data_IF_175206659354
#
_entry.id   IF_175206659354
#
_cell.length_a   1.000
_cell.length_b   1.000
_cell.length_c   1.000
_cell.angle_alpha   90.00
_cell.angle_beta   90.00
_cell.angle_gamma   90.00
#
_symmetry.space_group_name_H-M   'P 1'
#
loop_
_entity.id
_entity.type
_entity.pdbx_description
1 polymer ?
#
# COMPACT_ATOMS: atom_id res chain seq x y z
N UNK A 1 35.89 0.12 -1.27
CA UNK A 1 34.95 1.19 -1.11
C UNK A 1 33.75 0.27 -1.82
N UNK A 2 32.88 0.96 -1.25
CA UNK A 2 31.30 0.49 -1.96
C UNK A 2 30.97 1.68 -2.83
N UNK A 3 30.59 1.17 -3.93
CA UNK A 3 30.37 1.47 -5.37
C UNK A 3 29.17 2.02 -4.88
N UNK A 4 28.56 3.54 -5.38
CA UNK A 4 27.05 3.93 -5.10
C UNK A 4 26.56 3.39 -6.40
N UNK A 5 25.58 3.36 -6.16
CA UNK A 5 24.52 3.48 -7.18
C UNK A 5 24.30 4.47 -7.64
N UNK A 6 24.35 5.04 -9.38
CA UNK A 6 23.78 6.31 -9.86
C UNK A 6 24.35 7.45 -9.27
N UNK A 7 25.66 7.46 -9.07
CA UNK A 7 26.23 8.73 -7.53
C UNK A 7 26.27 9.82 -8.48
N UNK A 8 26.80 10.14 -9.67
CA UNK A 8 26.56 11.58 -10.11
C UNK A 8 25.06 11.95 -10.59
N UNK A 9 24.12 11.14 -10.83
CA UNK A 9 22.74 11.02 -11.01
C UNK A 9 22.09 11.91 -9.76
N UNK A 10 22.27 10.97 -8.63
CA UNK A 10 22.01 11.00 -7.45
C UNK A 10 22.66 12.71 -6.43
N UNK A 11 23.39 12.85 -6.82
CA UNK A 11 24.53 13.82 -6.66
C UNK A 11 23.13 15.19 -7.45
N UNK A 12 23.05 15.61 -8.59
CA UNK A 12 22.35 16.23 -9.49
C UNK A 12 21.05 16.50 -8.61
N UNK A 13 20.08 15.15 -8.71
CA UNK A 13 18.66 15.01 -8.14
C UNK A 13 18.70 15.93 -6.68
N UNK A 14 19.71 14.99 -5.94
CA UNK A 14 19.37 15.53 -4.67
C UNK A 14 19.82 17.61 -4.34
N UNK A 15 21.06 17.65 -5.28
CA UNK A 15 21.36 19.29 -5.34
C UNK A 15 20.09 19.51 -5.56
N UNK A 16 18.50 19.48 -6.41
CA UNK A 16 17.76 20.10 -7.19
C UNK A 16 16.86 20.09 -5.92
N UNK A 17 16.60 19.24 -5.43
CA UNK A 17 15.96 19.12 -3.80
C UNK A 17 16.43 19.69 -3.00
N UNK A 18 17.72 20.31 -2.70
CA UNK A 18 18.29 21.09 -1.50
C UNK A 18 17.42 22.57 -2.19
N UNK A 19 17.86 22.84 -3.59
CA UNK A 19 17.98 24.12 -4.28
C UNK A 19 16.15 24.50 -3.95
N UNK A 20 14.86 23.92 -4.45
CA UNK A 20 13.66 23.62 -3.97
C UNK A 20 13.34 23.99 -2.53
N UNK A 21 14.21 22.96 -1.76
CA UNK A 21 13.62 23.39 0.16
C UNK A 21 14.51 24.87 0.25
N UNK A 22 15.50 25.27 0.14
CA UNK A 22 15.83 26.56 0.12
C UNK A 22 15.16 27.83 -0.45
N UNK A 23 14.80 27.44 -1.57
CA UNK A 23 13.72 28.73 -1.89
C UNK A 23 12.16 28.44 -1.38
N UNK A 24 11.47 27.59 -1.14
CA UNK A 24 10.38 27.64 -0.98
C UNK A 24 10.10 27.40 0.65
N UNK A 25 11.59 26.55 1.34
CA UNK A 25 11.00 26.53 2.81
C UNK A 25 9.76 25.38 3.18
N UNK A 26 9.77 24.87 4.51
CA UNK A 26 9.33 24.00 5.13
C UNK A 26 7.03 24.39 4.47
N UNK A 27 6.22 23.95 5.02
CA UNK A 27 5.14 23.77 5.27
C UNK A 27 3.95 24.40 3.88
N UNK A 28 4.44 23.62 2.70
CA UNK A 28 3.74 23.59 1.54
C UNK A 28 3.16 21.95 1.57
N UNK A 29 2.01 22.11 0.92
CA UNK A 29 1.91 20.88 0.13
C UNK A 29 2.38 19.89 -0.54
N UNK A 30 2.71 18.77 -0.80
CA UNK A 30 3.60 17.98 -1.75
C UNK A 30 3.91 18.20 -3.05
N UNK A 31 2.56 18.27 -3.39
CA UNK A 31 2.41 19.06 -4.81
C UNK A 31 3.33 20.04 -5.19
N UNK A 32 2.97 20.97 -4.55
CA UNK A 32 4.32 22.22 -4.49
C UNK A 32 5.86 21.80 -4.69
N UNK A 33 6.45 21.31 -4.00
CA UNK A 33 7.94 20.55 -3.96
C UNK A 33 8.00 19.76 -5.37
N UNK A 34 7.19 18.49 -5.47
CA UNK A 34 6.88 17.88 -7.00
C UNK A 34 7.03 19.10 -8.08
N UNK A 35 5.71 19.38 -8.21
CA UNK A 35 6.58 20.90 -9.29
C UNK A 35 7.54 21.40 -9.26
N UNK A 36 8.12 22.15 -8.39
CA UNK A 36 9.34 22.67 -8.14
C UNK A 36 10.32 21.90 -8.39
N UNK A 37 10.71 20.64 -8.15
CA UNK A 37 11.53 19.43 -8.13
C UNK A 37 11.75 19.19 -10.19
N UNK A 38 10.10 19.11 -10.37
CA UNK A 38 10.08 18.84 -11.65
C UNK A 38 10.95 20.27 -12.14
N UNK A 39 10.75 20.91 -12.51
CA UNK A 39 11.36 22.35 -12.80
C UNK A 39 12.58 22.29 -12.83
N UNK A 40 13.34 21.74 -11.45
CA UNK A 40 14.76 22.14 -11.28
C UNK A 40 15.55 20.98 -11.53
N UNK A 41 14.57 19.50 -12.04
CA UNK A 41 15.74 18.73 -13.03
C UNK A 41 15.54 18.88 -13.81
N UNK A 42 14.12 19.63 -14.50
CA UNK A 42 14.83 20.00 -16.50
C UNK A 42 15.20 20.76 -17.01
N UNK A 43 15.60 22.30 -15.71
CA UNK A 43 16.51 22.88 -15.91
C UNK A 43 18.07 22.12 -15.82
N UNK A 44 18.45 20.82 -15.50
CA UNK A 44 19.74 20.58 -15.14
C UNK A 44 19.57 19.44 -16.29
N UNK A 45 18.97 19.63 -17.05
CA UNK A 45 18.59 18.42 -18.13
C UNK A 45 18.14 17.15 -17.89
N UNK A 46 17.78 16.91 -16.46
CA UNK A 46 17.72 15.34 -16.15
C UNK A 46 16.07 14.92 -16.68
N UNK A 47 16.28 13.78 -17.50
CA UNK A 47 14.87 13.51 -18.05
C UNK A 47 13.72 12.83 -16.64
N UNK A 48 13.08 13.42 -16.90
CA UNK A 48 11.61 13.21 -15.43
C UNK A 48 10.50 13.04 -16.33
N UNK A 49 9.80 12.93 -15.37
CA UNK A 49 8.25 12.62 -15.32
C UNK A 49 7.70 12.25 -14.06
N UNK A 50 6.58 13.26 -13.59
CA UNK A 50 5.88 13.59 -12.65
C UNK A 50 4.63 12.36 -12.61
N UNK A 51 4.54 12.01 -11.17
CA UNK A 51 3.11 10.90 -11.55
C UNK A 51 3.27 9.95 -12.30
N UNK A 52 4.26 9.36 -12.65
CA UNK A 52 4.30 8.32 -13.57
C UNK A 52 3.70 6.96 -12.96
N UNK A 53 2.62 6.33 -13.75
CA UNK A 53 1.83 5.27 -13.46
C UNK A 53 2.41 4.08 -14.04
N UNK A 54 2.49 3.27 -12.62
CA UNK A 54 2.73 1.98 -13.21
C UNK A 54 1.46 0.83 -12.42
N UNK A 55 1.40 -0.44 -13.70
CA UNK A 55 0.54 -1.28 -12.81
C UNK A 55 1.17 -2.46 -11.57
N UNK A 56 0.23 -2.38 -10.79
CA UNK A 56 0.62 -3.39 -9.65
C UNK A 56 -0.05 -4.78 -10.27
N UNK A 57 1.17 -5.71 -10.19
CA UNK A 57 0.93 -7.66 -10.58
C UNK A 57 0.91 -8.17 -9.08
N UNK A 58 0.07 -9.08 -9.22
CA UNK A 58 0.19 -9.45 -8.31
C UNK A 58 -0.37 -11.26 -8.84
N UNK A 59 0.83 -12.38 -8.56
CA UNK A 59 0.61 -13.30 -9.57
C UNK A 59 0.83 -13.42 -11.03
N UNK A 60 1.22 -12.45 -11.80
CA UNK A 60 1.06 -11.73 -13.16
C UNK A 60 -0.75 -10.92 -13.21
N UNK A 61 -1.47 -11.13 -12.58
CA UNK A 61 -2.59 -10.42 -12.27
C UNK A 61 -2.67 -9.15 -11.83
N UNK A 62 -3.18 -7.57 -12.43
CA UNK A 62 -3.20 -6.74 -12.70
C UNK A 62 -4.27 -6.66 -11.06
N UNK A 63 -3.59 -6.20 -10.15
CA UNK A 63 -4.72 -5.50 -8.79
C UNK A 63 -4.86 -4.52 -8.62
N UNK A 64 -3.75 -3.49 -9.40
CA UNK A 64 -4.14 -1.83 -9.96
C UNK A 64 -3.24 -1.35 -10.11
N UNK A 65 -3.00 -0.27 -9.64
CA UNK A 65 -2.08 0.97 -10.24
C UNK A 65 -1.64 1.45 -9.47
N UNK A 66 -0.26 2.26 -9.55
CA UNK A 66 0.46 3.02 -8.54
C UNK A 66 0.99 4.55 -9.28
N UNK A 67 1.53 5.27 -8.88
CA UNK A 67 2.10 6.64 -9.44
C UNK A 67 3.00 6.67 -8.72
N UNK A 68 4.00 6.55 -9.01
CA UNK A 68 5.55 7.33 -8.37
C UNK A 68 5.58 8.81 -8.41
N UNK A 69 5.68 9.52 -7.90
CA UNK A 69 5.72 11.12 -7.77
C UNK A 69 6.98 12.00 -8.89
N UNK A 70 8.29 11.57 -8.87
CA UNK A 70 9.19 11.50 -9.56
C UNK A 70 9.83 10.32 -10.13
N UNK A 71 9.79 9.96 -11.95
CA UNK A 71 10.27 9.05 -12.39
C UNK A 71 11.61 9.90 -12.92
N UNK A 72 12.56 9.52 -12.70
CA UNK A 72 13.98 9.71 -13.26
C UNK A 72 14.82 8.96 -14.46
N UNK A 73 15.40 9.26 -15.24
CA UNK A 73 16.26 8.99 -15.92
C UNK A 73 15.58 7.47 -16.81
N UNK A 74 14.31 7.07 -16.74
CA UNK A 74 13.70 5.81 -17.32
C UNK A 74 14.14 5.02 -16.49
N UNK A 75 14.30 4.99 -15.09
CA UNK A 75 14.41 3.98 -14.17
C UNK A 75 15.41 3.95 -13.30
N UNK A 76 16.56 4.69 -13.67
CA UNK A 76 17.29 4.68 -12.81
C UNK A 76 17.26 5.63 -11.15
N UNK A 77 16.06 5.64 -11.47
CA UNK A 77 15.67 6.49 -9.98
C UNK A 77 13.92 6.94 -9.89
N UNK A 78 13.93 7.08 -8.84
CA UNK A 78 12.62 7.32 -8.39
C UNK A 78 12.47 7.97 -7.69
N UNK A 79 12.01 9.66 -7.29
CA UNK A 79 11.73 10.30 -6.25
C UNK A 79 9.88 10.20 -5.07
N UNK A 80 10.51 9.48 -3.91
CA UNK A 80 9.30 10.19 -3.27
C UNK A 80 8.91 10.92 -2.26
N UNK A 81 8.70 11.98 -2.30
CA UNK A 81 8.35 13.27 -1.69
C UNK A 81 7.30 12.70 -0.31
N UNK A 82 7.71 13.58 0.61
CA UNK A 82 6.82 13.22 1.93
C UNK A 82 7.10 14.91 2.53
N UNK A 83 6.14 15.22 2.73
CA UNK A 83 5.74 16.60 3.69
C UNK A 83 5.12 16.13 5.42
N UNK A 84 6.40 15.28 6.50
CA UNK A 84 5.94 15.21 7.44
C UNK A 84 7.10 15.35 8.24
N UNK A 85 6.69 15.59 9.78
CA UNK A 85 7.47 15.72 10.84
C UNK A 85 8.72 14.91 11.11
N UNK A 86 8.62 13.63 10.26
CA UNK A 86 9.82 12.85 10.37
C UNK A 86 9.17 11.53 9.22
N UNK A 87 10.45 11.31 9.01
CA UNK A 87 10.27 10.04 7.97
C UNK A 87 10.62 8.56 9.37
N UNK A 88 9.19 8.36 8.79
CA UNK A 88 9.25 6.90 9.64
C UNK A 88 9.33 5.93 9.09
N UNK A 89 9.81 4.45 9.74
CA UNK A 89 10.66 3.49 8.74
C UNK A 89 8.98 2.85 7.85
N UNK A 90 8.14 3.28 8.24
CA UNK A 90 7.06 3.16 7.31
C UNK A 90 7.00 3.47 6.11
N UNK A 91 7.66 4.64 5.78
CA UNK A 91 7.76 5.49 4.33
C UNK A 91 9.25 4.88 3.37
N UNK A 92 10.29 4.25 4.54
CA UNK A 92 11.14 3.43 3.66
C UNK A 92 10.67 2.35 3.11
N UNK A 93 9.66 1.47 3.51
CA UNK A 93 8.81 0.56 3.93
C UNK A 93 7.75 0.23 2.32
N UNK A 94 7.21 1.77 2.39
CA UNK A 94 6.71 2.42 0.95
C UNK A 94 7.45 2.45 -0.30
N UNK A 95 8.63 3.21 -0.08
CA UNK A 95 9.26 3.41 -1.18
C UNK A 95 9.84 2.27 -1.52
N UNK A 96 10.23 1.20 -0.77
CA UNK A 96 10.87 -0.18 -1.12
C UNK A 96 9.79 -0.87 -1.67
N UNK A 97 8.70 -1.00 -1.88
CA UNK A 97 7.23 -1.97 -2.14
C UNK A 97 7.36 -0.91 -3.65
N UNK A 98 7.82 0.58 -3.81
CA UNK A 98 7.63 1.10 -5.37
C UNK A 98 8.48 0.51 -5.62
N UNK A 99 9.84 0.37 -5.30
CA UNK A 99 10.84 -0.46 -6.09
C UNK A 99 10.98 -1.92 -6.75
N UNK A 100 9.91 -2.58 -6.07
CA UNK A 100 9.54 -4.04 -6.51
C UNK A 100 8.18 -3.99 -7.24
N UNK A 101 7.81 -2.81 -7.73
CA UNK A 101 7.09 -2.90 -8.68
C UNK A 101 7.23 -2.10 -10.17
N UNK A 102 8.36 -1.41 -9.72
CA UNK A 102 8.73 -0.34 -10.96
C UNK A 102 9.77 -0.49 -11.59
N UNK A 103 10.62 -1.68 -10.71
CA UNK A 103 12.11 -2.21 -11.04
C UNK A 103 12.96 -1.21 -11.61
N UNK A 104 13.07 0.07 -10.39
CA UNK A 104 13.84 1.05 -10.59
C UNK A 104 14.89 0.98 -9.80
N UNK A 105 16.25 1.16 -10.25
CA UNK A 105 17.76 0.50 -9.67
C UNK A 105 18.01 1.51 -8.16
N UNK A 106 17.05 2.50 -7.99
CA UNK A 106 17.07 3.36 -6.74
C UNK A 106 16.26 4.43 -6.07
N UNK A 107 15.35 4.32 -5.24
CA UNK A 107 14.46 5.35 -4.48
C UNK A 107 15.38 6.20 -3.62
N UNK A 108 14.82 7.67 -3.91
CA UNK A 108 15.57 9.08 -2.92
C UNK A 108 14.28 9.23 -2.36
N UNK A 109 13.77 8.88 -0.95
CA UNK A 109 12.73 9.34 -0.65
C UNK A 109 13.62 10.64 0.32
N UNK A 110 12.30 11.79 0.26
CA UNK A 110 13.05 13.15 0.59
C UNK A 110 11.49 13.96 1.53
N UNK A 111 12.07 14.32 2.55
CA UNK A 111 11.27 14.84 3.46
C UNK A 111 11.50 16.59 3.24
N UNK A 112 10.86 17.25 3.10
CA UNK A 112 11.09 18.72 3.09
C UNK A 112 10.09 18.91 4.19
N UNK A 113 9.09 18.34 5.05
CA UNK A 113 8.66 18.52 6.45
C UNK A 113 9.21 19.43 7.48
N UNK A 114 10.46 19.37 7.46
CA UNK A 114 11.74 19.68 8.61
C UNK A 114 11.69 20.92 8.79
N UNK A 115 12.58 21.60 9.64
CA UNK A 115 13.64 22.79 9.51
C UNK A 115 14.91 22.97 8.33
N UNK A 116 15.18 21.40 7.73
CA UNK A 116 16.22 21.10 7.25
C UNK A 116 15.59 20.04 6.02
N UNK A 117 16.13 19.97 4.87
CA UNK A 117 15.96 18.43 3.91
C UNK A 117 16.06 17.36 5.03
N UNK A 118 15.34 16.48 4.52
CA UNK A 118 16.14 15.09 4.43
C UNK A 118 15.78 14.40 3.86
N UNK A 119 17.00 13.69 3.49
CA UNK A 119 16.64 12.25 2.25
C UNK A 119 17.17 11.06 2.78
N UNK A 120 16.73 10.17 2.01
CA UNK A 120 17.38 8.88 2.41
C UNK A 120 17.38 7.83 1.07
N UNK A 121 18.60 7.56 0.62
CA UNK A 121 18.88 6.80 -0.37
C UNK A 121 18.56 4.69 -0.40
N UNK A 122 17.40 4.39 -1.07
CA UNK A 122 17.09 2.99 -0.81
C UNK A 122 17.37 2.56 -1.96
N UNK A 123 18.94 1.50 -2.58
CA UNK A 123 19.08 1.32 -3.33
C UNK A 123 18.37 -0.45 -3.80
N UNK A 124 17.86 -0.49 -4.89
CA UNK A 124 16.64 -1.44 -4.98
C UNK A 124 17.43 -2.97 -4.84
N UNK A 125 17.76 -3.56 -3.30
CA UNK A 125 18.62 -4.41 -3.37
C UNK A 125 17.51 -5.91 -3.13
N UNK A 126 15.90 -5.68 -3.57
CA UNK A 126 15.06 -6.45 -3.38
C UNK A 126 14.47 -7.07 -4.65
N UNK A 127 15.24 -6.52 -6.14
CA UNK A 127 15.08 -6.93 -7.53
C UNK A 127 15.26 -8.21 -7.25
N UNK A 128 15.63 -9.43 -6.81
CA UNK A 128 16.73 -10.44 -7.14
C UNK A 128 16.00 -11.10 -5.79
N UNK A 129 15.57 -10.71 -5.25
CA UNK A 129 15.19 -11.73 -3.38
C UNK A 129 13.95 -12.01 -3.76
N UNK A 130 13.75 -13.30 -3.90
CA UNK A 130 12.67 -13.95 -3.34
C UNK A 130 12.28 -14.32 -2.43
N UNK A 131 11.16 -13.07 -1.79
CA UNK A 131 10.68 -13.16 -0.36
C UNK A 131 9.84 -14.37 -0.33
N UNK A 132 10.86 -15.76 0.33
CA UNK A 132 10.45 -16.81 0.84
C UNK A 132 9.71 -16.57 2.27
N UNK A 133 7.94 -16.36 2.08
CA UNK A 133 7.19 -15.99 3.30
C UNK A 133 6.61 -17.47 3.83
N UNK A 134 6.96 -17.38 5.34
CA UNK A 134 6.32 -18.77 5.66
C UNK A 134 5.38 -18.19 6.94
N UNK A 135 4.18 -18.52 6.88
CA UNK A 135 3.38 -18.43 7.56
C UNK A 135 3.26 -19.68 8.58
N UNK A 136 3.52 -19.71 9.84
CA UNK A 136 3.05 -20.18 11.37
C UNK A 136 1.78 -19.81 11.34
N UNK A 137 0.31 -21.35 11.18
CA UNK A 137 -0.45 -21.51 12.20
C UNK A 137 -0.30 -21.29 13.46
N UNK A 138 -1.07 -19.89 13.50
CA UNK A 138 -1.14 -19.44 15.25
C UNK A 138 -1.98 -20.62 15.89
N UNK A 139 -1.36 -21.34 16.71
CA UNK A 139 -2.20 -22.36 17.68
C UNK A 139 -3.03 -21.99 17.93
N UNK A 140 -4.20 -23.18 18.50
CA UNK A 140 -5.55 -22.94 18.65
C UNK A 140 -6.33 -22.11 19.71
N UNK A 141 -6.37 -20.85 19.96
CA UNK A 141 -7.45 -20.60 21.28
C UNK A 141 -9.10 -21.47 21.27
N UNK A 142 -9.10 -22.41 22.02
CA UNK A 142 -10.73 -22.84 22.00
C UNK A 142 -11.33 -21.56 21.90
N UNK A 143 -12.55 -21.77 21.20
CA UNK A 143 -13.79 -21.33 20.05
C UNK A 143 -13.60 -20.11 19.49
N UNK A 144 -12.62 -20.86 18.56
CA UNK A 144 -12.85 -20.07 16.75
C UNK A 144 -13.79 -20.40 16.15
N UNK A 145 -14.84 -19.58 14.98
CA UNK A 145 -15.20 -19.65 14.37
C UNK A 145 -14.51 -20.50 13.41
N UNK A 146 -14.70 -21.42 12.25
CA UNK A 146 -13.72 -22.00 10.95
C UNK A 146 -12.26 -21.52 11.25
N UNK A 147 -11.99 -22.37 11.96
CA UNK A 147 -10.22 -22.23 12.41
C UNK A 147 -9.44 -22.56 11.09
N UNK A 148 -10.21 -23.43 10.43
CA UNK A 148 -8.85 -23.44 9.63
C UNK A 148 -9.08 -22.60 8.41
N UNK A 149 -9.96 -22.33 8.27
CA UNK A 149 -10.72 -21.31 7.05
C UNK A 149 -10.36 -19.79 7.27
N UNK A 150 -10.18 -19.64 8.34
CA UNK A 150 -9.89 -18.32 9.33
C UNK A 150 -8.27 -18.29 9.06
N UNK A 151 -7.58 -19.17 9.41
CA UNK A 151 -5.71 -19.11 9.54
C UNK A 151 -5.30 -19.34 7.51
N UNK A 152 -6.14 -20.06 6.59
CA UNK A 152 -5.92 -19.85 5.54
C UNK A 152 -5.91 -18.00 5.18
N UNK A 153 -7.57 -17.95 5.66
CA UNK A 153 -7.60 -16.76 4.78
C UNK A 153 -6.44 -15.64 5.47
N UNK A 154 -6.31 -15.86 6.41
CA UNK A 154 -5.24 -14.89 7.22
C UNK A 154 -3.84 -15.13 6.61
N UNK A 155 -3.42 -16.06 6.39
CA UNK A 155 -2.26 -16.34 5.28
C UNK A 155 -1.78 -15.88 4.14
N UNK A 156 -3.33 -15.88 3.79
CA UNK A 156 -3.49 -15.00 2.46
C UNK A 156 -2.94 -13.72 2.66
N UNK A 157 -3.60 -13.07 3.26
CA UNK A 157 -3.36 -11.42 3.42
C UNK A 157 -2.27 -11.28 3.93
N UNK A 158 -1.44 -12.11 4.89
CA UNK A 158 0.18 -11.99 5.00
C UNK A 158 0.74 -12.24 3.92
N UNK A 159 0.84 -13.57 3.09
CA UNK A 159 1.23 -13.86 1.70
C UNK A 159 0.82 -12.24 1.03
N UNK A 160 0.33 -11.70 0.95
CA UNK A 160 0.21 -10.68 -0.01
C UNK A 160 0.36 -9.23 0.65
N UNK A 161 1.14 -9.40 1.82
CA UNK A 161 1.14 -7.86 2.40
C UNK A 161 3.15 -8.48 2.59
N UNK A 162 3.59 -9.78 2.86
CA UNK A 162 4.95 -9.66 2.39
C UNK A 162 5.53 -9.44 0.92
N UNK A 163 4.67 -10.01 0.02
CA UNK A 163 5.01 -9.58 -1.52
C UNK A 163 4.48 -8.27 -1.81
N UNK A 164 3.80 -7.96 -1.55
CA UNK A 164 3.60 -6.30 -2.42
C UNK A 164 4.08 -5.28 -1.32
N UNK A 165 4.01 -5.37 0.30
CA UNK A 165 4.24 -4.43 1.30
C UNK A 165 3.28 -3.46 1.25
N UNK A 166 3.70 -2.25 2.47
CA UNK A 166 2.73 -1.36 2.54
C UNK A 166 2.46 -0.02 1.29
N UNK A 167 1.97 0.76 1.29
CA UNK A 167 1.88 1.84 0.54
C UNK A 167 1.56 1.78 -0.48
N UNK A 168 -0.17 0.65 -1.02
CA UNK A 168 -0.77 1.03 -1.53
C UNK A 168 -2.15 1.05 -1.39
N UNK A 169 -3.22 1.47 -2.56
CA UNK A 169 -4.52 1.69 -1.58
C UNK A 169 -5.38 0.68 -1.52
N UNK A 170 -6.07 0.53 -0.79
CA UNK A 170 -6.75 -0.53 -0.46
C UNK A 170 -7.50 -1.76 -1.17
N UNK A 171 -7.60 -1.22 -2.72
CA UNK A 171 -8.36 -2.02 -3.34
C UNK A 171 -7.43 -2.93 -4.18
N UNK A 172 -5.91 -2.67 -3.89
CA UNK A 172 -4.97 -3.56 -4.48
C UNK A 172 -4.74 -4.97 -3.46
N UNK A 173 -4.96 -4.68 -1.96
CA UNK A 173 -4.71 -5.70 -1.06
C UNK A 173 -6.47 -6.49 -1.71
N UNK A 174 -6.91 -6.16 -2.00
CA UNK A 174 -8.33 -6.54 -2.01
C UNK A 174 -8.53 -7.88 -2.90
N UNK A 175 -7.96 -7.07 -3.82
CA UNK A 175 -7.80 -7.79 -5.29
C UNK A 175 -6.97 -9.04 -4.97
N UNK A 176 -5.45 -8.65 -4.71
CA UNK A 176 -4.63 -9.67 -4.09
C UNK A 176 -4.71 -11.05 -3.56
N UNK A 177 -6.15 -10.28 -2.65
CA UNK A 177 -6.76 -11.22 -1.11
C UNK A 177 -7.16 -12.31 -2.45
N UNK A 178 -8.06 -11.85 -3.26
CA UNK A 178 -8.96 -12.24 -4.35
C UNK A 178 -8.17 -13.53 -5.39
N UNK A 179 -6.99 -13.02 -5.69
CA UNK A 179 -6.10 -13.87 -5.84
C UNK A 179 -5.43 -15.08 -6.02
N UNK A 180 -5.41 -14.75 -4.42
CA UNK A 180 -5.30 -15.94 -3.19
C UNK A 180 -6.34 -16.97 -3.34
N UNK A 181 -7.42 -16.31 -3.09
CA UNK A 181 -8.80 -17.20 -2.93
C UNK A 181 -9.00 -18.20 -3.57
N UNK A 182 -8.54 -17.43 -5.44
CA UNK A 182 -9.01 -18.37 -6.79
C UNK A 182 -7.58 -19.37 -6.70
N UNK A 183 -6.40 -18.96 -6.53
CA UNK A 183 -5.70 -19.94 -6.75
C UNK A 183 -5.51 -21.71 -5.48
N UNK A 184 -6.50 -20.99 -4.49
CA UNK A 184 -6.61 -22.06 -3.74
C UNK A 184 -7.69 -22.77 -3.49
N UNK A 185 -8.92 -22.25 -4.81
CA UNK A 185 -10.11 -22.88 -5.18
C UNK A 185 -10.86 -22.49 -3.94
N UNK A 186 -11.01 -21.27 -3.41
CA UNK A 186 -12.02 -21.18 -1.92
C UNK A 186 -12.87 -20.33 -2.28
N UNK A 187 -14.11 -20.13 -2.03
CA UNK A 187 -15.67 -20.19 -2.76
C UNK A 187 -15.56 -18.46 -2.31
N UNK A 188 -15.77 -17.29 -2.69
CA UNK A 188 -15.70 -16.14 -2.62
C UNK A 188 -17.10 -15.15 -3.52
N UNK A 189 -17.68 -13.83 -2.92
CA UNK A 189 -18.18 -13.10 -3.49
C UNK A 189 -17.77 -11.51 -3.58
N UNK A 190 -17.29 -11.03 -4.18
CA UNK A 190 -17.01 -9.69 -4.42
C UNK A 190 -18.44 -8.84 -4.09
N UNK A 191 -18.64 -8.17 -3.09
CA UNK A 191 -19.63 -7.13 -2.57
C UNK A 191 -19.19 -6.16 -3.14
N UNK A 192 -19.57 -5.61 -4.17
CA UNK A 192 -19.18 -3.83 -4.35
C UNK A 192 -20.14 -3.11 -3.76
N UNK A 193 -21.25 -3.38 -3.44
CA UNK A 193 -22.02 -2.50 -3.16
C UNK A 193 -23.31 -3.07 -2.51
N UNK A 194 -24.17 -2.17 -1.68
CA UNK A 194 -25.20 -2.73 -0.47
C UNK A 194 -26.58 -1.41 -0.92
N UNK A 195 -27.60 -2.40 -1.32
CA UNK A 195 -28.84 -1.38 -1.21
C UNK A 195 -29.15 -1.37 0.21
N UNK A 196 -29.60 0.41 0.54
CA UNK A 196 -29.87 0.73 1.79
C UNK A 196 -31.43 0.77 1.69
N UNK A 197 -32.41 0.37 2.21
CA UNK A 197 -33.90 0.52 2.85
C UNK A 197 -34.46 1.19 4.16
N UNK A 198 -35.10 1.71 3.94
CA UNK A 198 -35.79 2.41 4.66
C UNK A 198 -37.81 2.12 4.67
N UNK A 199 -37.54 1.16 5.57
CA UNK A 199 -38.27 0.32 5.61
C UNK A 199 -38.89 -0.68 3.86
N UNK A 200 -39.83 -0.71 3.65
CA UNK A 200 -39.57 -1.22 2.12
C UNK A 200 -39.68 -0.30 1.22
N UNK A 201 -38.59 1.08 1.50
CA UNK A 201 -38.39 1.74 0.38
C UNK A 201 -37.14 1.84 0.80
N UNK A 202 -36.46 2.14 -0.99
CA UNK A 202 -35.22 1.91 -1.33
C UNK A 202 -34.48 3.26 -1.42
N UNK A 203 -33.92 3.46 -0.47
CA UNK A 203 -33.18 5.27 -0.22
C UNK A 203 -32.09 4.89 -1.38
N UNK A 204 -31.16 4.04 -1.37
CA UNK A 204 -30.00 4.22 -2.58
C UNK A 204 -29.32 3.11 -2.54
N UNK A 205 -28.07 3.53 -3.19
CA UNK A 205 -26.52 2.35 -2.94
C UNK A 205 -26.17 2.86 -1.88
N UNK A 206 -25.07 2.11 -1.03
CA UNK A 206 -23.77 2.30 -0.61
C UNK A 206 -22.78 1.47 -1.01
N UNK A 207 -21.87 1.94 -1.41
CA UNK A 207 -20.12 0.80 -1.87
C UNK A 207 -19.82 0.42 -0.41
N UNK A 208 -19.55 -1.09 -0.31
CA UNK A 208 -18.82 -1.29 0.31
C UNK A 208 -17.98 -2.23 0.45
N UNK A 209 -17.81 -2.86 -1.27
CA UNK A 209 -16.70 -3.49 -1.67
C UNK A 209 -15.86 -4.38 -0.67
N UNK A 210 -16.15 -5.90 -0.14
CA UNK A 210 -15.77 -6.48 1.16
C UNK A 210 -15.77 -7.83 0.19
N UNK A 211 -15.52 -8.53 0.43
CA UNK A 211 -15.44 -9.95 -0.16
C UNK A 211 -15.95 -11.34 0.90
N UNK A 212 -17.08 -11.58 0.21
CA UNK A 212 -17.91 -12.52 1.64
C UNK A 212 -17.41 -14.29 1.18
N UNK A 213 -16.71 -14.35 2.02
CA UNK A 213 -16.19 -15.99 1.75
C UNK A 213 -17.01 -17.78 2.01
N UNK A 214 -16.80 -17.83 1.40
CA UNK A 214 -17.73 -19.87 1.61
C UNK A 214 -19.23 -19.27 2.22
N UNK A 215 -19.62 -17.83 2.00
CA UNK A 215 -21.17 -17.60 2.91
C UNK A 215 -21.16 -17.71 4.79
N UNK A 216 -19.82 -17.54 5.07
CA UNK A 216 -19.58 -17.32 6.48
C UNK A 216 -18.85 -16.32 6.94
N UNK A 217 -17.93 -15.88 6.04
CA UNK A 217 -16.58 -14.86 6.80
C UNK A 217 -16.61 -13.28 5.89
N UNK A 218 -16.39 -12.34 6.69
CA UNK A 218 -16.80 -10.91 5.80
C UNK A 218 -15.75 -10.69 5.95
N UNK A 219 -14.45 -9.94 4.44
CA UNK A 219 -13.47 -9.60 4.76
C UNK A 219 -13.53 -7.94 4.29
N UNK A 220 -12.85 -7.02 5.24
CA UNK A 220 -12.87 -5.81 4.87
C UNK A 220 -11.29 -5.56 4.58
N UNK A 221 -10.47 -5.63 3.39
CA UNK A 221 -8.98 -4.97 3.49
C UNK A 221 -9.19 -3.23 3.11
N UNK A 222 -8.12 -2.97 4.70
CA UNK A 222 -8.13 -1.47 4.27
C UNK A 222 -6.73 -1.29 4.76
N UNK A 223 -6.32 0.43 4.19
CA UNK A 223 -5.14 0.99 4.54
C UNK A 223 -5.18 2.16 5.43
N UNK A 224 -5.30 2.14 6.49
CA UNK A 224 -5.62 3.08 7.41
C UNK A 224 -4.62 3.44 8.62
N UNK A 225 -4.22 4.01 9.22
CA UNK A 225 -3.33 4.23 10.32
C UNK A 225 -3.28 3.76 11.26
N UNK A 226 -4.62 2.86 11.88
CA UNK A 226 -4.83 2.11 12.47
C UNK A 226 -6.46 1.89 12.67
N UNK A 227 -6.39 0.47 13.10
CA UNK A 227 -7.37 -0.06 12.99
C UNK A 227 -8.65 0.59 14.11
N UNK A 228 -9.90 0.85 14.35
CA UNK A 228 -10.39 1.42 15.61
C UNK A 228 -12.10 0.68 15.54
N UNK A 229 -12.74 1.20 16.44
CA UNK A 229 -13.99 0.48 17.06
C UNK A 229 -15.22 0.56 16.02
N UNK A 230 -15.21 2.07 15.18
CA UNK A 230 -15.92 2.40 13.97
C UNK A 230 -15.66 1.56 13.16
N UNK A 231 -14.76 0.82 12.55
CA UNK A 231 -14.48 -0.19 11.63
C UNK A 231 -15.26 -1.07 12.07
N UNK A 232 -14.94 -1.61 13.53
CA UNK A 232 -15.57 -2.87 14.04
C UNK A 232 -16.94 -3.03 13.85
N UNK A 233 -17.32 -1.99 14.06
CA UNK A 233 -19.33 -1.77 14.26
C UNK A 233 -19.76 -2.09 12.94
N UNK A 234 -19.33 -0.70 11.79
CA UNK A 234 -19.75 -1.08 10.75
C UNK A 234 -19.44 -2.37 10.10
N UNK A 235 -18.12 -3.29 10.24
CA UNK A 235 -18.32 -4.24 9.42
C UNK A 235 -19.07 -5.60 10.06
N UNK A 236 -19.64 -5.05 11.65
CA UNK A 236 -20.35 -6.02 12.15
C UNK A 236 -21.71 -5.82 11.74
N UNK A 237 -22.22 -4.43 11.67
CA UNK A 237 -22.96 -4.26 10.83
C UNK A 237 -23.31 -5.14 9.27
N UNK A 238 -22.88 -4.81 8.73
CA UNK A 238 -22.47 -5.56 7.49
C UNK A 238 -22.68 -7.09 7.22
N UNK A 239 -22.10 -7.86 8.60
CA UNK A 239 -22.38 -9.28 9.13
C UNK A 239 -23.57 -9.67 8.61
N UNK A 240 -24.39 -9.09 9.61
CA UNK A 240 -25.80 -9.21 10.16
C UNK A 240 -26.41 -8.92 8.81
N UNK A 241 -25.58 -7.64 8.07
CA UNK A 241 -26.99 -7.90 6.50
C UNK A 241 -26.47 -8.78 5.80
N UNK A 242 -25.43 -9.47 5.44
CA UNK A 242 -25.10 -10.38 4.69
C UNK A 242 -25.11 -12.36 5.46
N UNK A 243 -25.26 -12.16 6.48
CA UNK A 243 -25.36 -13.22 7.45
C UNK A 243 -23.89 -14.28 7.55
N UNK A 244 -23.40 -13.24 7.82
CA UNK A 244 -21.62 -13.58 7.60
C UNK A 244 -21.94 -13.89 9.44
N UNK A 245 -21.28 -15.34 9.85
CA UNK A 245 -20.90 -15.40 11.44
C UNK A 245 -19.47 -15.08 11.71
N UNK A 246 -18.64 -15.07 11.00
CA UNK A 246 -17.13 -13.48 11.58
C UNK A 246 -17.02 -12.90 10.44
N UNK A 247 -16.24 -11.89 10.89
CA UNK A 247 -15.97 -10.98 10.27
C UNK A 247 -14.38 -10.51 10.61
N UNK A 248 -13.73 -10.09 9.43
CA UNK A 248 -12.06 -10.04 9.59
C UNK A 248 -11.96 -8.61 9.08
N UNK A 249 -11.19 -7.30 9.66
CA UNK A 249 -10.91 -6.83 9.34
C UNK A 249 -9.05 -6.83 8.97
N UNK A 250 -8.91 -6.32 7.73
CA UNK A 250 -6.98 -6.73 7.62
C UNK A 250 -6.99 -5.30 6.74
N UNK A 251 -5.44 -4.43 7.48
CA UNK A 251 -5.01 -3.55 7.73
C UNK A 251 -3.32 -3.76 7.11
N UNK A 252 -3.19 -3.15 6.17
CA UNK A 252 -2.19 -2.93 4.95
C UNK A 252 -1.44 -2.02 5.45
N UNK A 253 -1.82 -0.87 5.95
CA UNK A 253 -1.00 0.02 5.81
C UNK A 253 0.48 0.01 6.95
N UNK A 254 0.63 -0.78 7.71
CA UNK A 254 1.71 -0.78 8.51
C UNK A 254 2.78 -1.45 7.98
N UNK A 255 4.55 -1.62 8.46
CA UNK A 255 5.30 -2.47 7.97
C UNK A 255 5.24 -4.16 8.23
N UNK A 256 4.05 -4.45 8.84
CA UNK A 256 3.28 -5.72 9.37
C UNK A 256 1.89 -5.32 9.08
N UNK A 257 1.49 -6.56 8.45
CA UNK A 257 -0.21 -6.67 8.53
C UNK A 257 -1.12 -6.62 9.68
N UNK A 258 -1.81 -5.69 10.03
CA UNK A 258 -2.63 -5.97 11.31
C UNK A 258 -3.85 -5.85 11.36
N UNK A 259 -4.63 -6.58 11.83
CA UNK A 259 -5.76 -7.11 11.83
C UNK A 259 -7.08 -7.51 12.96
N UNK A 260 -7.91 -7.25 12.92
CA UNK A 260 -9.47 -7.51 14.14
C UNK A 260 -10.14 -8.43 13.72
N UNK A 261 -10.80 -9.41 14.21
CA UNK A 261 -11.69 -10.75 14.28
C UNK A 261 -12.76 -9.94 14.77
N UNK A 262 -13.43 -9.94 14.14
CA UNK A 262 -15.52 -9.56 14.61
C UNK A 262 -16.24 -10.37 14.75
N UNK A 263 -17.23 -10.27 15.81
CA UNK A 263 -17.89 -11.38 16.18
C UNK A 263 -19.32 -10.38 16.04
#
# INVERSE_FOLDING_TARGET
MVELIHKELCYDVRGVMFDVFNHLGPNLPERFYQDAAIVGLKARGIACVAEKQFQVLYHGVEVGRYYVDIWIENGDMLAELKVAPLLMPLHKAQAISYLKVTDADLALLVNFGQSSLVDVRLPNFVRDKRVLFHWERQTAVADRLFPDLTDELLGSCHRVHAKLGPGFFHHVYRRAIMVELREKSIGFEFIKEMPVYYKETRLGIQPVRLILVEDKLLVAAVAAQTLNKMMEAQLKARMKYFNARLGLLTNFHGEKLDFAIVR
#
